data_IF_230936811726
#
_entry.id   IF_230936811726
#
_cell.length_a   1.000
_cell.length_b   1.000
_cell.length_c   1.000
_cell.angle_alpha   90.00
_cell.angle_beta   90.00
_cell.angle_gamma   90.00
#
_symmetry.space_group_name_H-M   'P 1'
#
loop_
_entity.id
_entity.type
_entity.pdbx_description
1 polymer ?
#
# COMPACT_ATOMS: atom_id res chain seq x y z
N UNK A 1 26.89 41.97 20.01
CA UNK A 1 25.14 40.98 19.87
C UNK A 1 25.56 40.29 18.91
N UNK A 2 25.97 38.65 18.46
CA UNK A 2 25.61 38.38 17.26
C UNK A 2 24.63 37.09 17.50
N UNK A 3 23.45 37.72 16.27
CA UNK A 3 22.43 37.18 16.55
C UNK A 3 23.01 36.56 14.46
N UNK A 4 23.07 35.58 14.70
CA UNK A 4 23.06 35.00 13.56
C UNK A 4 23.47 33.40 12.84
N UNK A 5 23.88 32.62 13.59
CA UNK A 5 24.68 30.83 13.45
C UNK A 5 23.78 30.30 13.84
N UNK A 6 22.54 30.14 14.14
CA UNK A 6 22.05 28.94 14.59
C UNK A 6 21.10 28.76 13.15
N UNK A 7 20.54 28.47 11.88
CA UNK A 7 19.74 28.56 10.81
C UNK A 7 19.66 27.44 10.06
N UNK A 8 21.50 27.64 9.61
CA UNK A 8 21.96 26.50 8.89
C UNK A 8 22.29 25.16 9.51
N UNK A 9 22.50 24.95 10.59
CA UNK A 9 22.84 23.94 11.48
C UNK A 9 21.79 22.87 11.56
N UNK A 10 20.61 23.67 12.57
CA UNK A 10 19.33 22.97 13.04
C UNK A 10 18.47 22.83 11.36
N UNK A 11 18.56 23.13 10.22
CA UNK A 11 18.23 22.76 9.02
C UNK A 11 18.63 21.24 8.27
N UNK A 12 19.82 20.91 8.54
CA UNK A 12 20.87 19.91 8.59
C UNK A 12 20.44 19.20 9.49
N UNK A 13 19.62 18.77 10.73
CA UNK A 13 19.77 18.11 11.52
C UNK A 13 19.40 16.46 11.39
N UNK A 14 17.80 16.71 10.28
CA UNK A 14 17.57 14.54 10.20
C UNK A 14 16.86 14.73 8.69
N UNK A 15 18.02 15.11 8.10
CA UNK A 15 17.68 14.46 6.57
C UNK A 15 18.01 12.74 6.72
N UNK A 16 17.17 12.18 6.24
CA UNK A 16 17.40 10.77 5.59
C UNK A 16 17.55 9.69 4.93
N UNK A 17 18.24 9.37 4.49
CA UNK A 17 18.23 8.21 2.70
C UNK A 17 17.57 6.95 4.04
N UNK A 18 17.35 5.80 2.92
CA UNK A 18 17.50 4.27 3.05
C UNK A 18 18.43 3.98 2.63
N UNK A 19 18.08 2.01 3.15
CA UNK A 19 19.40 1.71 2.57
C UNK A 19 18.92 1.39 1.33
N UNK A 20 19.89 0.27 0.33
CA UNK A 20 19.49 -0.06 -1.56
C UNK A 20 18.19 -1.02 -1.19
N UNK A 21 17.92 -2.05 0.05
CA UNK A 21 17.31 -2.61 0.21
C UNK A 21 15.80 -2.48 0.41
N UNK A 22 15.76 -0.68 1.26
CA UNK A 22 14.60 -0.49 1.61
C UNK A 22 14.04 0.39 0.18
N UNK A 23 14.75 0.80 -0.25
CA UNK A 23 14.46 1.66 -1.46
C UNK A 23 13.77 0.52 -2.82
N UNK A 24 14.87 -0.18 -2.63
CA UNK A 24 14.54 -1.54 -3.63
C UNK A 24 12.81 -2.10 -3.37
N UNK A 25 12.56 -1.77 -2.11
CA UNK A 25 10.97 -2.89 -1.92
C UNK A 25 9.84 -1.58 -1.90
N UNK A 26 10.17 -0.26 -2.04
CA UNK A 26 9.01 0.80 -2.12
C UNK A 26 9.26 0.96 -3.77
N UNK A 27 10.36 0.79 -4.54
CA UNK A 27 10.26 0.50 -5.93
C UNK A 27 9.36 -0.64 -6.73
N UNK A 28 9.32 -2.12 -5.45
CA UNK A 28 9.39 -3.47 -6.29
C UNK A 28 7.21 -3.16 -5.81
N UNK A 29 7.20 -2.49 -4.15
CA UNK A 29 5.74 -2.91 -3.73
C UNK A 29 5.12 -2.04 -4.86
N UNK A 30 5.60 -0.57 -4.80
CA UNK A 30 4.63 0.60 -5.99
C UNK A 30 5.00 -0.10 -7.25
N UNK A 31 5.63 -0.28 -7.85
CA UNK A 31 5.49 -0.83 -9.49
C UNK A 31 4.40 -2.61 -9.28
N UNK A 32 4.50 -3.05 -8.27
CA UNK A 32 3.10 -4.27 -8.16
C UNK A 32 1.70 -3.66 -7.84
N UNK A 33 1.59 -2.06 -6.81
CA UNK A 33 0.00 -1.85 -6.64
C UNK A 33 0.07 -0.55 -7.99
N UNK A 34 1.46 0.01 -9.03
CA UNK A 34 0.62 0.39 -10.05
C UNK A 34 0.45 -0.46 -11.27
N UNK A 35 0.81 -1.95 -11.13
CA UNK A 35 0.54 -2.38 -12.11
C UNK A 35 -0.51 -3.36 -12.19
N UNK A 36 -1.49 -3.53 -10.99
CA UNK A 36 -2.79 -4.16 -10.65
C UNK A 36 -3.92 -2.69 -10.43
N UNK A 37 -2.94 -1.24 -9.84
CA UNK A 37 -4.19 -0.58 -10.34
C UNK A 37 -4.18 0.02 -11.87
N UNK A 38 -3.23 -0.13 -12.64
CA UNK A 38 -3.31 -0.16 -14.40
C UNK A 38 -4.34 -1.25 -15.06
N UNK A 39 -3.99 -1.97 -14.64
CA UNK A 39 -4.84 -3.37 -15.19
C UNK A 39 -6.47 -3.38 -14.75
N UNK A 40 -6.71 -3.02 -13.52
CA UNK A 40 -8.25 -2.86 -13.05
C UNK A 40 -8.93 -1.66 -13.72
N UNK A 41 -7.54 -0.64 -14.34
CA UNK A 41 -8.06 0.76 -14.86
C UNK A 41 -8.76 -0.21 -16.08
N UNK A 42 -7.91 -0.61 -17.28
CA UNK A 42 -8.10 -0.90 -18.17
C UNK A 42 -9.15 -1.92 -18.55
N UNK A 43 -9.31 -2.61 -17.68
CA UNK A 43 -10.52 -3.53 -17.76
C UNK A 43 -11.76 -2.89 -16.83
N UNK A 44 -11.78 -2.40 -16.22
CA UNK A 44 -12.69 -0.99 -15.97
C UNK A 44 -13.39 -0.09 -17.10
N UNK A 45 -12.50 0.65 -18.49
CA UNK A 45 -12.67 0.87 -19.03
C UNK A 45 -13.76 -0.05 -20.36
N UNK A 46 -13.23 -1.68 -20.50
CA UNK A 46 -13.52 -2.33 -20.87
C UNK A 46 -14.77 -2.60 -20.72
N UNK A 47 -15.14 -2.87 -19.62
CA UNK A 47 -16.20 -3.11 -19.28
C UNK A 47 -17.33 -2.01 -19.27
N UNK A 48 -16.86 -0.58 -19.45
CA UNK A 48 -17.74 0.64 -20.05
C UNK A 48 -18.36 0.35 -21.62
N UNK A 49 -17.12 -0.11 -22.04
CA UNK A 49 -17.58 0.01 -23.51
C UNK A 49 -18.25 -0.93 -23.71
N UNK A 50 -17.85 -2.50 -23.14
CA UNK A 50 -19.16 -3.72 -23.38
C UNK A 50 -19.29 -4.36 -22.11
N UNK A 51 -20.50 -4.45 -21.80
CA UNK A 51 -20.84 -5.05 -20.56
C UNK A 51 -21.01 -6.36 -20.59
N UNK A 52 -20.72 -6.73 -21.57
CA UNK A 52 -20.38 -8.49 -21.70
C UNK A 52 -19.03 -8.69 -21.52
N UNK A 53 -18.00 -7.69 -20.99
CA UNK A 53 -16.50 -7.90 -21.31
C UNK A 53 -16.18 -9.12 -20.20
N UNK A 54 -15.97 -9.94 -20.19
CA UNK A 54 -15.21 -10.85 -19.10
C UNK A 54 -13.81 -10.02 -18.55
N UNK A 55 -13.90 -9.76 -17.38
CA UNK A 55 -11.85 -9.54 -16.92
C UNK A 55 -11.31 -10.88 -16.69
N UNK A 56 -10.20 -11.08 -17.39
CA UNK A 56 -9.43 -11.70 -17.64
C UNK A 56 -8.68 -12.67 -16.15
N UNK A 57 -8.91 -11.68 -14.97
CA UNK A 57 -8.87 -12.19 -13.58
C UNK A 57 -10.46 -12.85 -12.69
N UNK A 58 -11.34 -12.52 -13.63
CA UNK A 58 -12.82 -13.25 -13.23
C UNK A 58 -12.68 -14.80 -13.56
N UNK A 59 -12.28 -15.41 -12.74
CA UNK A 59 -12.61 -16.69 -13.04
C UNK A 59 -13.97 -17.60 -12.42
N UNK A 60 -14.43 -17.27 -11.65
CA UNK A 60 -16.03 -17.94 -11.62
C UNK A 60 -16.21 -17.14 -10.29
N UNK A 61 -17.06 -17.47 -9.74
CA UNK A 61 -18.05 -16.16 -9.17
C UNK A 61 -17.47 -15.96 -7.66
N UNK A 62 -16.76 -16.54 -6.80
CA UNK A 62 -16.50 -16.19 -6.07
C UNK A 62 -14.52 -14.76 -5.98
N UNK A 63 -14.01 -15.66 -7.14
CA UNK A 63 -12.69 -14.73 -7.61
C UNK A 63 -13.61 -13.84 -8.88
N UNK A 64 -14.24 -12.86 -8.71
CA UNK A 64 -14.77 -11.90 -9.90
C UNK A 64 -14.57 -10.42 -9.81
N UNK A 65 -13.44 -10.35 -10.46
CA UNK A 65 -13.03 -8.94 -10.73
C UNK A 65 -13.80 -7.87 -11.07
N UNK A 66 -14.59 -8.57 -12.09
CA UNK A 66 -16.23 -7.81 -12.90
C UNK A 66 -17.37 -7.40 -11.44
N UNK A 67 -17.38 -8.36 -10.79
CA UNK A 67 -18.63 -8.31 -9.78
C UNK A 67 -18.04 -6.52 -8.44
N UNK A 68 -16.70 -6.85 -8.40
CA UNK A 68 -15.90 -5.91 -7.57
C UNK A 68 -15.81 -4.42 -8.02
N UNK A 69 -15.55 -4.31 -10.04
CA UNK A 69 -15.39 -3.47 -10.17
C UNK A 69 -17.03 -2.42 -10.61
N UNK A 70 -18.08 -3.08 -10.61
CA UNK A 70 -19.28 -2.84 -10.57
C UNK A 70 -19.81 -2.26 -9.68
N UNK A 71 -19.65 -2.49 -8.40
CA UNK A 71 -19.90 -2.37 -7.19
C UNK A 71 -19.73 -0.58 -6.93
N UNK A 72 -20.53 -0.21 -6.23
CA UNK A 72 -20.49 1.26 -5.61
C UNK A 72 -18.96 1.81 -4.99
N UNK A 73 -18.52 0.53 -4.01
CA UNK A 73 -17.18 0.85 -3.27
C UNK A 73 -16.23 1.18 -3.94
N UNK A 74 -16.25 0.92 -5.26
CA UNK A 74 -15.74 0.78 -6.41
C UNK A 74 -15.06 2.42 -7.22
N UNK A 75 -15.70 3.15 -6.30
CA UNK A 75 -15.60 4.46 -6.93
C UNK A 75 -16.02 5.05 -5.58
N UNK A 76 -15.45 4.89 -4.34
CA UNK A 76 -15.91 5.68 -2.67
C UNK A 76 -15.54 6.96 -2.74
N UNK A 77 -14.63 7.59 -3.76
CA UNK A 77 -14.45 9.39 -4.07
C UNK A 77 -14.76 10.00 -5.04
N UNK A 78 -16.08 9.32 -5.37
CA UNK A 78 -16.50 9.95 -6.98
C UNK A 78 -15.66 9.40 -8.58
N UNK A 79 -14.80 8.44 -8.09
CA UNK A 79 -14.28 8.07 -9.27
C UNK A 79 -13.32 6.86 -8.97
N UNK A 80 -12.73 6.00 -9.84
CA UNK A 80 -12.86 5.29 -9.69
C UNK A 80 -11.70 4.37 -8.73
N UNK A 81 -11.35 3.91 -7.94
CA UNK A 81 -10.57 4.20 -6.84
C UNK A 81 -8.81 3.46 -7.51
N UNK A 82 -8.95 2.23 -8.42
CA UNK A 82 -7.66 2.63 -9.23
C UNK A 82 -6.79 3.05 -9.55
N UNK A 83 -7.76 4.78 -9.86
CA UNK A 83 -7.02 5.74 -10.43
C UNK A 83 -6.38 6.74 -9.38
N UNK A 84 -6.77 6.44 -8.15
CA UNK A 84 -6.24 6.98 -6.78
C UNK A 84 -4.40 5.76 -6.76
N UNK A 85 -4.87 4.71 -7.09
CA UNK A 85 -4.00 3.58 -7.26
C UNK A 85 -2.44 4.21 -8.03
N UNK A 86 -2.90 4.71 -9.16
CA UNK A 86 -2.09 4.97 -10.45
C UNK A 86 -1.08 6.07 -9.82
N UNK A 87 -1.77 7.09 -9.02
CA UNK A 87 -1.08 7.96 -8.40
C UNK A 87 -0.03 8.01 -7.43
N UNK A 88 -0.95 7.48 -6.30
CA UNK A 88 -0.17 7.30 -5.15
C UNK A 88 1.19 6.08 -4.88
N UNK A 89 0.87 5.09 -6.18
CA UNK A 89 1.84 4.06 -6.67
C UNK A 89 2.86 4.63 -7.33
N UNK A 90 2.51 5.72 -8.59
CA UNK A 90 3.56 5.69 -9.11
C UNK A 90 4.47 7.12 -8.16
N UNK A 91 3.95 7.91 -7.01
CA UNK A 91 4.18 8.49 -6.20
C UNK A 91 5.89 7.28 -5.46
N UNK A 92 5.02 6.63 -4.89
CA UNK A 92 6.06 5.48 -4.20
C UNK A 92 7.38 5.25 -4.56
N UNK A 93 6.95 4.82 -5.88
CA UNK A 93 7.92 4.49 -7.32
C UNK A 93 8.77 5.93 -7.23
N UNK A 94 8.47 7.28 -7.19
CA UNK A 94 9.40 8.00 -7.23
C UNK A 94 10.39 8.33 -6.09
N UNK A 95 9.73 7.98 -5.25
CA UNK A 95 10.25 7.87 -3.92
C UNK A 95 11.53 7.08 -3.41
N UNK A 96 11.21 5.53 -4.21
CA UNK A 96 12.19 5.03 -4.12
C UNK A 96 12.91 4.91 -4.92
N UNK A 97 12.92 5.23 -6.26
CA UNK A 97 13.86 5.71 -6.95
C UNK A 97 15.06 6.85 -6.40
N UNK A 98 14.37 7.71 -6.38
CA UNK A 98 14.76 8.82 -5.54
C UNK A 98 16.15 8.93 -4.35
N UNK A 99 15.74 7.64 -3.82
CA UNK A 99 16.60 6.41 -2.63
C UNK A 99 17.48 5.98 -3.32
N UNK A 100 17.14 5.07 -4.09
CA UNK A 100 18.67 4.66 -4.98
C UNK A 100 19.86 6.29 -5.80
N UNK A 101 18.86 6.80 -5.99
CA UNK A 101 20.07 7.90 -6.55
C UNK A 101 20.41 8.85 -5.34
N UNK A 102 20.22 8.25 -4.26
CA UNK A 102 21.47 8.76 -2.98
C UNK A 102 20.49 9.91 -2.42
N UNK A 103 19.00 10.36 -2.56
CA UNK A 103 18.45 11.74 -2.07
C UNK A 103 17.97 10.94 -0.60
N UNK A 104 18.51 12.32 0.40
CA UNK A 104 17.97 11.87 1.56
C UNK A 104 16.54 12.95 1.74
N UNK A 105 15.65 13.06 2.39
CA UNK A 105 14.70 13.59 2.54
C UNK A 105 14.72 13.73 4.19
N UNK A 106 14.03 14.91 4.54
CA UNK A 106 13.56 15.72 5.54
C UNK A 106 12.70 14.35 6.48
N UNK A 107 12.70 14.92 7.88
CA UNK A 107 11.85 14.55 8.82
C UNK A 107 10.47 14.63 8.35
N UNK A 108 9.86 15.83 8.32
CA UNK A 108 8.24 16.12 7.58
C UNK A 108 7.78 15.60 6.38
N UNK A 109 9.09 14.85 5.45
CA UNK A 109 8.61 14.28 4.02
C UNK A 109 8.23 12.93 4.61
N UNK A 110 9.14 12.23 5.53
CA UNK A 110 8.80 11.30 5.74
C UNK A 110 7.59 10.98 6.93
N UNK A 111 7.50 11.68 7.55
CA UNK A 111 5.89 11.59 8.38
C UNK A 111 4.79 12.37 7.54
N UNK A 112 5.15 12.73 6.31
CA UNK A 112 3.28 12.59 5.15
C UNK A 112 3.02 11.58 4.64
N UNK A 113 4.68 10.99 3.93
CA UNK A 113 4.63 9.49 3.49
C UNK A 113 4.14 8.31 4.28
N UNK A 114 4.66 8.81 5.37
CA UNK A 114 4.05 7.51 6.56
C UNK A 114 2.15 7.60 6.47
N UNK A 115 1.90 8.76 6.78
CA UNK A 115 0.71 9.39 6.80
C UNK A 115 -0.11 8.73 5.39
N UNK A 116 0.58 8.94 4.42
CA UNK A 116 -0.15 8.25 3.06
C UNK A 116 -0.29 6.84 3.34
N UNK A 117 0.52 6.14 3.58
CA UNK A 117 0.48 4.76 3.62
C UNK A 117 0.01 3.86 4.69
N UNK A 118 -0.68 5.21 5.82
CA UNK A 118 -1.33 5.12 7.12
C UNK A 118 -2.83 4.98 6.50
N UNK A 119 -2.80 5.95 5.38
CA UNK A 119 -4.22 6.06 4.70
C UNK A 119 -4.50 4.75 3.76
N UNK A 120 -3.54 4.50 3.11
CA UNK A 120 -3.35 3.22 2.24
C UNK A 120 -3.85 2.04 2.93
N UNK A 121 -3.11 1.55 4.19
CA UNK A 121 -3.87 0.37 4.66
C UNK A 121 -5.02 0.45 5.12
N UNK A 122 -5.63 1.62 5.42
CA UNK A 122 -6.88 1.63 6.24
C UNK A 122 -7.81 1.60 5.44
N UNK A 123 -8.18 2.29 4.14
CA UNK A 123 -8.54 1.96 2.91
C UNK A 123 -8.32 0.98 2.61
N UNK A 124 -7.19 0.28 2.26
CA UNK A 124 -7.56 -1.03 1.91
C UNK A 124 -8.03 -2.31 2.78
N UNK A 125 -7.71 -2.02 3.95
CA UNK A 125 -8.75 -2.98 5.20
C UNK A 125 -9.97 -2.47 5.17
N UNK A 126 -10.72 -1.62 4.49
CA UNK A 126 -11.80 -1.28 4.52
C UNK A 126 -12.55 -1.63 3.28
N UNK A 127 -11.98 -1.62 2.50
CA UNK A 127 -12.28 -2.48 0.51
C UNK A 127 -12.36 -4.16 0.91
N UNK A 128 -11.18 -4.53 1.62
CA UNK A 128 -11.08 -6.03 1.78
C UNK A 128 -12.62 -6.08 2.61
N UNK A 129 -12.87 -5.73 3.84
CA UNK A 129 -14.31 -5.63 4.67
C UNK A 129 -15.24 -5.77 3.43
N UNK A 130 -15.49 -4.64 2.40
CA UNK A 130 -16.27 -4.69 1.24
C UNK A 130 -16.41 -5.86 0.17
N UNK A 131 -15.49 -6.39 0.02
CA UNK A 131 -15.36 -6.91 -0.70
C UNK A 131 -14.94 -8.65 0.04
N UNK A 132 -14.73 -8.66 1.28
CA UNK A 132 -15.44 -10.60 2.26
C UNK A 132 -17.09 -10.33 2.20
N UNK A 133 -17.57 -9.13 3.02
CA UNK A 133 -18.36 -9.15 3.69
C UNK A 133 -20.35 -8.51 2.93
N UNK A 134 -19.95 -7.63 2.00
CA UNK A 134 -20.69 -7.28 1.22
C UNK A 134 -20.53 -7.45 -0.07
N UNK A 135 -19.70 -7.53 -0.94
CA UNK A 135 -19.68 -8.15 -2.47
C UNK A 135 -19.86 -9.28 -2.54
N UNK A 136 -19.17 -9.91 -1.67
CA UNK A 136 -18.59 -11.13 -1.76
C UNK A 136 -18.19 -12.00 -2.99
N UNK A 137 -17.27 -11.19 -3.44
CA UNK A 137 -16.27 -11.73 -4.20
C UNK A 137 -14.61 -11.33 -3.84
N UNK A 138 -13.52 -11.71 -4.96
CA UNK A 138 -12.40 -11.22 -4.59
C UNK A 138 -11.41 -11.36 -6.01
N UNK A 139 -10.86 -10.27 -6.05
CA UNK A 139 -10.21 -9.70 -7.35
C UNK A 139 -8.32 -10.20 -6.44
N UNK A 140 -7.95 -10.60 -8.08
CA UNK A 140 -6.83 -11.20 -7.63
C UNK A 140 -5.66 -9.86 -7.75
N UNK A 141 -6.04 -8.97 -8.29
CA UNK A 141 -5.77 -7.58 -8.84
C UNK A 141 -5.43 -6.64 -7.40
N UNK A 142 -6.50 -6.46 -6.67
CA UNK A 142 -6.83 -6.14 -5.53
C UNK A 142 -5.86 -6.69 -4.31
N UNK A 143 -6.08 -8.32 -4.38
CA UNK A 143 -5.10 -8.93 -3.41
C UNK A 143 -3.96 -8.55 -3.55
N UNK A 144 -3.26 -8.52 -5.08
CA UNK A 144 -1.82 -8.02 -5.20
C UNK A 144 -1.70 -6.46 -4.92
N UNK A 145 -2.34 -5.68 -4.67
CA UNK A 145 -2.52 -4.21 -4.37
C UNK A 145 -2.46 -4.31 -2.64
N UNK A 146 -3.12 -4.70 -2.45
CA UNK A 146 -3.54 -5.07 -0.59
C UNK A 146 -1.86 -5.72 0.11
N UNK A 147 -1.59 -6.77 -1.00
CA UNK A 147 0.22 -7.61 0.08
C UNK A 147 0.99 -5.93 -0.33
N UNK A 148 1.04 -5.57 -1.34
CA UNK A 148 1.80 -4.54 -2.01
C UNK A 148 1.76 -3.38 -0.71
N UNK A 149 0.45 -2.73 -0.58
CA UNK A 149 0.40 -1.81 0.08
C UNK A 149 1.02 -2.47 2.04
N UNK A 150 0.13 -3.10 2.23
CA UNK A 150 0.70 -3.98 3.73
C UNK A 150 2.43 -4.01 3.52
N UNK A 151 2.51 -4.68 3.03
CA UNK A 151 4.47 -5.00 3.27
C UNK A 151 5.01 -3.19 3.10
N UNK A 152 4.83 -2.17 2.41
CA UNK A 152 5.10 -0.95 2.43
C UNK A 152 5.06 -0.47 3.33
N UNK A 153 3.99 -0.54 3.91
CA UNK A 153 2.91 0.18 5.01
C UNK A 153 4.35 -0.10 6.48
N UNK A 154 4.07 -1.22 6.93
CA UNK A 154 5.37 -2.05 7.70
C UNK A 154 6.29 -1.37 7.90
N UNK A 155 7.01 -1.67 6.50
CA UNK A 155 8.54 -0.99 6.34
C UNK A 155 8.41 0.52 6.44
N UNK A 156 7.79 1.26 5.69
CA UNK A 156 8.08 2.30 5.93
C UNK A 156 7.72 3.04 7.42
N UNK A 157 6.71 2.54 8.38
CA UNK A 157 6.70 3.15 9.56
C UNK A 157 7.78 2.43 10.35
N UNK A 158 8.21 1.04 10.39
CA UNK A 158 9.36 0.73 11.21
C UNK A 158 10.84 1.40 10.65
N UNK A 159 10.99 2.20 9.30
CA UNK A 159 11.97 3.04 9.23
C UNK A 159 11.40 4.78 10.00
N UNK A 160 10.62 5.06 9.70
CA UNK A 160 9.76 6.15 10.59
C UNK A 160 10.17 6.26 11.93
N UNK A 161 9.83 4.95 12.59
CA UNK A 161 10.26 5.03 14.57
C UNK A 161 11.36 4.88 14.28
N UNK A 162 12.57 4.02 13.97
CA UNK A 162 13.78 3.66 13.83
C UNK A 162 14.75 4.66 14.20
N UNK A 163 14.15 6.17 13.04
CA UNK A 163 14.53 7.37 12.82
C UNK A 163 14.31 8.57 13.52
N UNK A 164 13.35 7.70 14.69
CA UNK A 164 13.01 8.29 15.82
C UNK A 164 12.07 9.74 15.50
N UNK A 165 11.55 10.09 14.01
CA UNK A 165 10.74 11.01 13.88
C UNK A 165 9.37 10.76 14.42
N UNK A 166 8.79 9.70 14.77
CA UNK A 166 7.99 9.31 16.27
C UNK A 166 8.36 9.63 17.48
N UNK A 167 7.34 9.53 18.39
CA UNK A 167 8.06 9.33 19.54
C UNK A 167 7.66 7.93 19.89
N UNK A 168 8.29 7.16 20.17
CA UNK A 168 8.37 5.57 20.53
C UNK A 168 9.41 5.47 21.50
N UNK A 169 8.97 4.41 22.34
CA UNK A 169 9.21 3.75 23.67
C UNK A 169 10.41 2.65 22.61
N UNK A 170 11.62 2.47 23.44
CA UNK A 170 12.53 1.68 23.26
C UNK A 170 12.58 0.45 22.77
N UNK A 171 11.33 -0.28 23.65
CA UNK A 171 11.33 -1.71 23.15
C UNK A 171 10.24 -1.90 21.58
N UNK A 172 9.41 -0.54 21.49
CA UNK A 172 8.91 -0.24 19.93
C UNK A 172 9.77 -0.32 18.89
N UNK A 173 10.80 0.71 19.19
CA UNK A 173 12.10 0.26 18.20
C UNK A 173 12.66 -0.63 18.16
N UNK A 174 13.34 -1.41 19.11
CA UNK A 174 13.63 -2.89 19.08
C UNK A 174 12.73 -3.77 18.64
N UNK A 175 11.44 -4.06 18.64
CA UNK A 175 10.74 -5.25 18.23
C UNK A 175 10.70 -4.56 16.65
N UNK A 176 10.36 -3.20 16.01
CA UNK A 176 10.28 -2.88 14.55
C UNK A 176 11.51 -3.48 13.80
N UNK A 177 12.45 -3.12 14.87
CA UNK A 177 14.33 -2.88 14.17
C UNK A 177 14.17 -4.89 13.38
N UNK A 178 13.53 -5.65 14.41
CA UNK A 178 14.08 -7.07 14.18
C UNK A 178 13.00 -7.87 13.47
N UNK A 179 11.50 -7.32 14.07
CA UNK A 179 10.33 -7.83 13.70
C UNK A 179 9.19 -7.40 12.55
N UNK A 180 10.12 -6.47 11.74
CA UNK A 180 9.05 -5.52 10.45
C UNK A 180 8.46 -6.53 9.82
N UNK A 181 9.32 -7.89 9.49
CA UNK A 181 8.96 -8.90 8.17
C UNK A 181 8.03 -9.57 8.46
N UNK A 182 8.36 -10.06 10.35
CA UNK A 182 6.95 -10.83 10.68
C UNK A 182 5.59 -10.21 10.47
N UNK A 183 5.62 -8.61 11.17
CA UNK A 183 4.39 -7.98 11.23
C UNK A 183 3.35 -8.22 9.52
N UNK A 184 4.61 -7.81 8.52
CA UNK A 184 4.27 -7.59 7.30
C UNK A 184 3.59 -9.12 6.86
N UNK A 185 4.07 -9.65 7.28
CA UNK A 185 3.69 -11.69 6.50
C UNK A 185 2.65 -11.64 7.55
N UNK A 186 2.56 -11.20 8.68
CA UNK A 186 1.62 -12.02 9.72
C UNK A 186 0.23 -11.19 9.58
N UNK A 187 0.54 -10.29 9.12
CA UNK A 187 -1.11 -9.29 8.91
C UNK A 187 -1.37 -9.50 7.24
N UNK A 188 -0.36 -9.73 6.39
CA UNK A 188 -1.17 -10.69 5.28
C UNK A 188 -1.64 -11.91 5.28
N UNK A 189 -1.08 -12.59 6.19
CA UNK A 189 -1.55 -14.24 6.36
C UNK A 189 -2.68 -13.83 7.28
N UNK A 190 -3.25 -13.04 7.85
CA UNK A 190 -4.94 -12.61 8.38
C UNK A 190 -5.37 -12.64 7.80
N UNK A 191 -5.47 -11.99 6.55
CA UNK A 191 -6.07 -11.21 5.89
C UNK A 191 -6.47 -12.29 4.85
N UNK A 192 -5.79 -13.22 3.95
CA UNK A 192 -5.01 -14.86 3.48
C UNK A 192 -6.63 -15.55 4.34
N UNK A 193 -6.18 -15.71 5.90
CA UNK A 193 -6.42 -16.81 6.26
C UNK A 193 -8.71 -16.01 6.57
N UNK A 194 -8.94 -14.56 6.82
CA UNK A 194 -10.09 -14.37 6.49
C UNK A 194 -10.72 -14.56 5.02
N UNK A 195 -10.09 -14.68 4.05
CA UNK A 195 -10.26 -15.05 2.84
C UNK A 195 -10.44 -16.76 2.36
N UNK A 196 -10.08 -17.22 2.98
CA UNK A 196 -9.77 -18.84 3.28
C UNK A 196 -11.21 -19.74 3.45
N UNK A 197 -11.18 -18.98 5.31
CA UNK A 197 -12.24 -19.22 6.07
C UNK A 197 -14.10 -18.35 5.40
N UNK A 198 -13.74 -17.69 4.42
CA UNK A 198 -14.96 -16.76 4.72
C UNK A 198 -15.49 -17.93 2.96
N UNK A 199 -14.69 -18.42 2.28
CA UNK A 199 -15.09 -19.28 0.96
C UNK A 199 -14.97 -20.81 1.46
N UNK A 200 -14.32 -21.26 3.10
CA UNK A 200 -13.94 -22.38 3.08
C UNK A 200 -14.52 -24.11 2.00
N UNK A 201 -15.76 -23.59 2.20
CA UNK A 201 -16.42 -24.98 1.73
C UNK A 201 -16.57 -24.64 -0.09
N UNK A 202 -16.50 -23.83 -0.43
CA UNK A 202 -16.05 -23.33 -2.11
C UNK A 202 -14.84 -23.90 -2.36
N UNK A 203 -14.01 -23.95 -1.35
CA UNK A 203 -12.69 -24.40 -1.75
C UNK A 203 -12.45 -25.91 -1.63
N UNK A 204 -13.14 -26.33 -0.93
CA UNK A 204 -13.18 -27.77 -0.28
C UNK A 204 -14.30 -28.88 -1.06
N UNK A 205 -14.99 -28.57 -1.77
CA UNK A 205 -15.86 -29.04 -2.73
C UNK A 205 -15.90 -28.77 -4.32
#
# INVERSE_FOLDING_TARGET
MPAGRTTASERSERTAGGHRGFALLLVITGAAGLLASWVITIDKFKLLEDPDFTPGCSLNPVVSCGNIMESDQASAFGFPNPMLGLVAYGIVICVGVSLLAGARFPRWYWLTFNVGTVFGVGFCTWLQFQSLYRINALCLWCCLAWVATLVMFWYVTSFTVRRQFLPAPGWLRGFLGEFTWVLAVVHTGVIGMLILTRWWDFWTN
#
